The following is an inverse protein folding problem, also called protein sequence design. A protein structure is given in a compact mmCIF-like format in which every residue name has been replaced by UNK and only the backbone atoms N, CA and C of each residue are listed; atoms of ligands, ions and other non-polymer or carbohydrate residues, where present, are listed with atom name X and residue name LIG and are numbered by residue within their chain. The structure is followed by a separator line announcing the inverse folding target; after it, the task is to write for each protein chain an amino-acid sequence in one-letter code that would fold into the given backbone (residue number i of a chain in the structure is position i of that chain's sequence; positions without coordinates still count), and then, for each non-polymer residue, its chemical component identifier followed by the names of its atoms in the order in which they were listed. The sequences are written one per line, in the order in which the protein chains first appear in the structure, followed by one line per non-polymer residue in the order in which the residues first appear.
data_IF_053941195150
#
_entry.id   IF_053941195150
#
_cell.length_a   1.000
_cell.length_b   1.000
_cell.length_c   1.000
_cell.angle_alpha   90.00
_cell.angle_beta   90.00
_cell.angle_gamma   90.00
#
_symmetry.space_group_name_H-M   'P 1'
#
loop_
_entity.id
_entity.type
_entity.pdbx_description
1 polymer ?
#
# COMPACT_ATOMS: atom_id res chain seq x y z
N UNK A 1 -18.97 43.24 8.74
CA UNK A 1 -20.24 43.32 7.90
C UNK A 1 -21.08 41.93 8.61
N UNK A 2 -22.22 42.11 8.69
CA UNK A 2 -22.76 40.53 9.43
C UNK A 2 -22.64 39.08 8.32
N UNK A 3 -22.15 38.33 9.04
CA UNK A 3 -21.95 37.09 8.21
C UNK A 3 -23.18 36.65 8.30
N UNK A 4 -23.86 36.37 6.81
CA UNK A 4 -24.48 35.70 6.57
C UNK A 4 -24.83 33.95 5.93
N UNK A 5 -25.67 33.59 6.15
CA UNK A 5 -26.15 31.80 5.95
C UNK A 5 -24.96 31.65 4.82
N UNK A 6 -25.80 32.50 3.40
CA UNK A 6 -25.12 32.54 1.88
C UNK A 6 -23.52 32.36 2.09
N UNK A 7 -23.04 32.84 2.68
CA UNK A 7 -21.29 33.20 3.04
C UNK A 7 -20.92 32.09 3.32
N UNK A 8 -21.49 31.62 4.28
CA UNK A 8 -20.88 30.17 4.80
C UNK A 8 -21.27 29.27 4.01
N UNK A 9 -22.50 29.09 3.56
CA UNK A 9 -22.47 28.05 2.64
C UNK A 9 -21.88 28.16 1.31
N UNK A 10 -21.67 29.19 0.55
CA UNK A 10 -20.67 29.27 -0.49
C UNK A 10 -19.02 28.85 0.01
N UNK A 11 -18.52 29.29 1.40
CA UNK A 11 -17.37 29.21 1.72
C UNK A 11 -17.09 27.53 2.11
N UNK A 12 -18.29 26.86 2.58
CA UNK A 12 -18.15 25.35 2.67
C UNK A 12 -18.19 24.89 1.26
N UNK A 13 -19.11 24.97 0.46
CA UNK A 13 -19.00 24.16 -1.00
C UNK A 13 -17.30 24.58 -1.94
N UNK A 14 -16.75 25.74 -1.73
CA UNK A 14 -15.40 25.95 -1.86
C UNK A 14 -14.56 25.09 -0.97
N UNK A 15 -14.51 25.14 0.38
CA UNK A 15 -13.65 24.82 1.51
C UNK A 15 -13.44 23.32 1.81
N UNK A 16 -14.88 22.60 1.13
CA UNK A 16 -15.32 21.36 2.32
C UNK A 16 -15.40 21.71 3.06
N UNK A 17 -15.07 22.18 4.47
CA UNK A 17 -14.60 22.59 5.98
C UNK A 17 -16.47 22.39 6.78
N UNK A 18 -16.41 22.30 7.52
CA UNK A 18 -17.55 21.99 8.19
C UNK A 18 -18.55 23.48 8.59
N UNK A 19 -19.53 23.58 8.55
CA UNK A 19 -20.61 24.29 8.09
C UNK A 19 -19.91 25.68 9.92
N UNK A 20 -19.81 25.01 10.57
CA UNK A 20 -19.38 26.01 11.92
C UNK A 20 -18.08 26.78 11.80
N UNK A 21 -17.22 25.99 11.14
CA UNK A 21 -15.67 26.34 11.19
C UNK A 21 -15.61 27.45 9.46
N UNK A 22 -16.91 27.03 8.44
CA UNK A 22 -16.65 28.17 7.84
C UNK A 22 -17.43 29.57 8.27
N UNK A 23 -18.40 29.20 9.34
CA UNK A 23 -18.86 30.34 10.25
C UNK A 23 -17.82 30.93 10.73
N UNK A 24 -17.03 30.65 11.46
CA UNK A 24 -15.87 31.05 12.68
C UNK A 24 -14.98 31.48 11.76
N UNK A 25 -13.85 30.98 10.89
CA UNK A 25 -13.43 31.47 9.83
C UNK A 25 -13.70 32.93 9.32
N UNK A 26 -15.48 33.17 8.84
CA UNK A 26 -15.94 34.32 8.46
C UNK A 26 -15.88 35.67 9.17
N UNK A 27 -16.52 34.97 10.61
CA UNK A 27 -16.42 35.53 11.69
C UNK A 27 -15.29 36.73 11.91
N UNK A 28 -13.78 35.33 12.18
CA UNK A 28 -12.43 36.13 12.19
C UNK A 28 -12.19 37.25 11.11
N UNK A 29 -12.85 36.75 10.05
CA UNK A 29 -12.05 37.37 9.10
C UNK A 29 -13.13 38.51 8.34
N UNK A 30 -13.76 38.86 9.27
CA UNK A 30 -15.23 39.89 8.67
C UNK A 30 -15.32 39.91 7.73
N UNK A 31 -16.02 38.60 7.06
CA UNK A 31 -16.60 38.42 5.95
C UNK A 31 -15.48 38.16 4.55
N UNK A 32 -14.71 38.50 5.20
CA UNK A 32 -13.36 38.10 3.90
C UNK A 32 -13.46 36.73 3.48
N UNK A 33 -13.76 36.48 1.89
CA UNK A 33 -13.70 34.85 1.97
C UNK A 33 -11.94 34.12 1.39
N UNK A 34 -10.75 35.28 1.19
CA UNK A 34 -9.84 34.58 0.64
C UNK A 34 -9.23 34.37 1.97
N UNK A 35 -9.42 35.50 2.99
CA UNK A 35 -8.74 35.57 4.07
C UNK A 35 -9.27 34.34 5.15
N UNK A 36 -10.61 34.05 4.74
CA UNK A 36 -11.35 32.78 5.69
C UNK A 36 -10.61 31.51 5.22
N UNK A 37 -10.51 31.51 3.60
CA UNK A 37 -9.85 29.96 3.28
C UNK A 37 -8.52 29.88 3.71
N UNK A 38 -7.78 30.92 3.73
CA UNK A 38 -6.53 31.16 4.79
C UNK A 38 -6.73 30.75 5.79
N UNK A 39 -7.58 31.31 6.47
CA UNK A 39 -7.90 30.73 7.94
C UNK A 39 -7.96 29.48 8.58
N UNK A 40 -9.11 29.13 7.59
CA UNK A 40 -9.29 27.60 7.43
C UNK A 40 -7.76 26.50 7.13
N UNK A 41 -7.30 26.79 6.24
CA UNK A 41 -5.90 26.50 5.84
C UNK A 41 -5.24 26.04 7.23
N UNK A 42 -4.67 27.36 7.86
CA UNK A 42 -4.01 27.14 8.69
C UNK A 42 -4.45 26.64 9.94
N UNK A 43 -5.94 26.59 10.40
CA UNK A 43 -7.10 25.57 11.15
C UNK A 43 -6.56 24.08 10.80
N UNK A 44 -6.36 23.49 9.55
CA UNK A 44 -6.37 22.63 8.80
C UNK A 44 -5.38 22.06 9.55
N UNK A 45 -3.95 22.68 9.26
CA UNK A 45 -2.73 22.13 9.88
C UNK A 45 -2.02 22.38 11.32
N UNK A 46 -2.86 22.97 11.65
CA UNK A 46 -3.07 22.83 13.39
C UNK A 46 -4.14 21.66 13.79
N UNK A 47 -5.15 21.63 13.00
CA UNK A 47 -5.81 19.98 13.31
C UNK A 47 -5.03 18.50 12.91
N UNK A 48 -4.32 18.79 11.93
CA UNK A 48 -3.32 17.51 11.48
C UNK A 48 -2.65 17.65 12.35
N UNK A 49 -1.87 18.05 12.79
CA UNK A 49 -0.57 18.47 14.13
C UNK A 49 -1.18 17.50 14.58
N UNK A 50 -2.30 17.51 15.40
CA UNK A 50 -2.95 17.30 16.77
C UNK A 50 -3.08 16.12 16.96
N UNK A 51 -3.75 15.42 15.84
CA UNK A 51 -3.94 14.33 15.39
C UNK A 51 -2.38 13.58 15.03
N UNK A 52 -1.89 13.70 14.55
CA UNK A 52 -0.78 13.07 13.98
C UNK A 52 -0.03 11.97 14.66
N UNK A 53 -0.43 12.19 15.84
CA UNK A 53 0.07 10.93 16.89
C UNK A 53 -0.93 9.94 17.38
N UNK A 54 -1.65 9.87 16.53
CA UNK A 54 -2.74 8.74 16.43
C UNK A 54 -2.85 7.36 15.72
N UNK A 55 -2.22 6.43 15.87
CA UNK A 55 -2.44 5.51 15.36
C UNK A 55 -3.29 5.19 13.73
N UNK A 56 -2.72 5.37 12.89
CA UNK A 56 -3.70 4.92 11.59
C UNK A 56 -3.36 4.30 10.88
N UNK A 57 -3.54 2.92 11.18
CA UNK A 57 -3.34 1.59 10.96
C UNK A 57 -4.42 1.16 9.69
N UNK A 58 -5.60 1.63 9.52
CA UNK A 58 -6.75 1.34 8.28
C UNK A 58 -6.23 2.28 7.28
N UNK A 59 -7.15 2.24 6.21
CA UNK A 59 -6.56 3.10 5.06
C UNK A 59 -7.31 2.12 4.26
N UNK A 60 -6.64 2.68 2.98
CA UNK A 60 -6.24 1.80 1.71
C UNK A 60 -4.81 1.61 0.87
N UNK A 61 -4.63 0.71 -0.09
CA UNK A 61 -3.72 0.75 -0.60
C UNK A 61 -3.85 1.25 -2.08
N UNK A 62 -3.89 2.00 -3.13
CA UNK A 62 -4.43 2.51 -4.19
C UNK A 62 -3.67 2.43 -5.44
N UNK A 63 -3.73 1.57 -6.61
CA UNK A 63 -2.96 1.62 -7.70
C UNK A 63 -3.68 2.38 -8.94
N UNK A 64 -2.52 2.94 -9.26
CA UNK A 64 -2.94 4.08 -10.71
C UNK A 64 -2.05 3.17 -11.97
N UNK A 65 -2.81 2.46 -12.70
CA UNK A 65 -1.89 2.48 -14.00
C UNK A 65 -2.05 3.41 -15.42
N UNK A 66 -1.02 3.55 -15.99
CA UNK A 66 -1.03 4.62 -16.96
C UNK A 66 -1.77 4.07 -18.23
N UNK A 67 -2.37 5.17 -19.02
CA UNK A 67 -3.03 4.28 -20.43
C UNK A 67 -2.41 3.25 -20.81
N UNK A 68 -1.03 3.41 -21.48
CA UNK A 68 0.32 2.48 -22.31
C UNK A 68 0.33 1.08 -21.81
N UNK A 69 -0.24 1.56 -19.79
CA UNK A 69 0.56 0.42 -19.28
C UNK A 69 1.86 0.46 -18.66
N UNK A 70 2.66 1.20 -19.80
CA UNK A 70 3.97 1.39 -19.12
C UNK A 70 4.39 1.58 -17.93
N UNK A 71 3.52 2.36 -17.10
CA UNK A 71 4.09 2.89 -15.61
C UNK A 71 2.57 2.62 -14.88
N UNK A 72 2.98 2.75 -13.60
CA UNK A 72 2.42 2.45 -13.09
C UNK A 72 3.06 2.46 -11.17
N UNK A 73 1.91 3.17 -10.23
CA UNK A 73 2.28 3.32 -9.09
C UNK A 73 1.55 2.48 -8.25
N UNK A 74 1.59 2.12 -7.33
CA UNK A 74 1.08 1.97 -5.79
C UNK A 74 1.23 2.61 -4.63
N UNK A 75 0.22 3.45 -4.13
CA UNK A 75 0.19 4.13 -2.98
C UNK A 75 -0.62 3.86 -1.72
N UNK A 76 0.01 3.70 -0.38
CA UNK A 76 -0.93 3.78 1.02
C UNK A 76 -1.23 5.34 1.61
N UNK A 77 -2.14 4.90 1.73
CA UNK A 77 -3.15 6.52 2.59
C UNK A 77 -3.50 5.53 3.49
N UNK A 78 -3.11 5.69 4.65
CA UNK A 78 -3.70 5.23 6.19
C UNK A 78 -4.76 6.33 6.93
N UNK A 79 -6.01 5.63 7.52
CA UNK A 79 -6.55 6.78 8.17
C UNK A 79 -6.94 5.45 9.60
N UNK A 80 -7.20 6.26 10.91
CA UNK A 80 -7.49 5.44 11.69
C UNK A 80 -8.53 4.71 11.98
N UNK A 81 -9.42 4.48 11.03
CA UNK A 81 -10.65 3.41 11.20
C UNK A 81 -10.75 3.31 9.48
N UNK A 82 -11.69 1.97 9.57
CA UNK A 82 -11.98 0.99 8.40
C UNK A 82 -13.10 1.62 7.52
N UNK A 83 -14.35 2.44 8.68
CA UNK A 83 -14.94 3.23 8.13
C UNK A 83 -14.80 4.56 7.13
N UNK A 84 -13.41 5.19 7.59
CA UNK A 84 -13.00 6.24 6.81
C UNK A 84 -12.75 5.76 5.01
N UNK A 85 -12.10 4.24 5.23
CA UNK A 85 -11.46 3.57 4.31
C UNK A 85 -12.56 3.25 3.04
N UNK A 86 -13.54 3.18 3.80
CA UNK A 86 -14.78 2.87 2.75
C UNK A 86 -15.48 4.19 2.65
N UNK A 87 -15.00 5.39 2.74
CA UNK A 87 -15.62 6.87 2.50
C UNK A 87 -15.37 7.15 1.09
N UNK A 88 -16.42 7.69 0.54
CA UNK A 88 -16.15 7.87 -0.86
C UNK A 88 -15.32 8.61 -1.23
N UNK A 89 -15.46 10.16 -0.38
CA UNK A 89 -14.53 11.14 -0.28
C UNK A 89 -12.97 11.31 -0.37
N UNK A 90 -12.63 10.08 1.04
CA UNK A 90 -11.35 9.75 1.11
C UNK A 90 -10.81 8.98 0.08
N UNK A 91 -11.67 8.12 -0.69
CA UNK A 91 -11.01 7.62 -1.96
C UNK A 91 -11.00 7.96 -3.06
N UNK A 92 -11.86 8.95 -3.18
CA UNK A 92 -11.55 10.33 -4.38
C UNK A 92 -9.88 10.72 -4.07
N UNK A 93 -10.14 11.14 -2.98
CA UNK A 93 -8.80 12.01 -2.67
C UNK A 93 -7.64 11.12 -2.78
N UNK A 94 -7.39 9.79 -1.80
CA UNK A 94 -6.80 8.80 -2.09
C UNK A 94 -6.59 8.48 -4.16
N UNK A 95 -7.55 8.18 -4.94
CA UNK A 95 -7.07 8.35 -6.44
C UNK A 95 -6.39 9.95 -7.15
N UNK A 96 -7.01 10.69 -5.84
CA UNK A 96 -5.56 11.89 -6.42
C UNK A 96 -4.67 12.22 -6.60
N UNK A 97 -3.74 11.24 -4.99
CA UNK A 97 -2.64 11.34 -4.77
C UNK A 97 -2.12 10.28 -5.60
N UNK A 98 -2.87 8.91 -5.72
CA UNK A 98 -2.06 8.21 -6.88
C UNK A 98 -2.08 8.58 -7.93
N UNK A 99 -3.15 9.53 -8.80
CA UNK A 99 -2.96 10.22 -9.79
C UNK A 99 -1.34 10.98 -10.01
N UNK A 100 -1.37 11.90 -8.93
CA UNK A 100 -0.12 13.00 -8.98
C UNK A 100 0.95 11.74 -8.51
N UNK A 101 1.08 10.78 -8.04
CA UNK A 101 2.06 10.16 -7.19
C UNK A 101 2.95 9.17 -8.83
N UNK A 102 1.47 8.80 -9.77
CA UNK A 102 2.32 8.48 -11.27
C UNK A 102 3.15 9.40 -11.59
N UNK A 103 2.99 10.42 -11.71
CA UNK A 103 3.66 11.25 -12.48
C UNK A 103 4.73 12.28 -11.79
N UNK A 104 4.71 12.33 -10.35
CA UNK A 104 5.75 12.52 -9.92
C UNK A 104 7.32 12.43 -10.00
N UNK A 105 8.65 12.96 -9.58
CA UNK A 105 9.98 12.92 -9.67
C UNK A 105 10.24 12.70 -8.65
N UNK A 106 9.39 12.84 -7.90
CA UNK A 106 9.79 13.10 -5.92
C UNK A 106 10.85 11.28 -5.64
N UNK A 107 11.89 11.90 -4.97
CA UNK A 107 12.74 10.34 -4.46
C UNK A 107 11.81 9.79 -3.69
N UNK A 108 11.93 10.20 -2.73
CA UNK A 108 10.71 10.34 -1.69
C UNK A 108 9.42 10.80 -1.31
N UNK A 109 9.09 10.27 -0.09
CA UNK A 109 7.38 10.54 0.66
C UNK A 109 7.99 11.85 1.03
N UNK A 110 9.14 12.92 1.59
CA UNK A 110 8.88 14.17 2.18
C UNK A 110 9.06 15.01 1.26
N UNK A 111 9.75 14.74 -0.28
CA UNK A 111 9.51 15.20 -1.23
C UNK A 111 8.45 15.42 -2.08
N UNK A 112 7.75 14.52 -1.75
CA UNK A 112 6.76 14.42 -2.69
C UNK A 112 5.53 15.00 -1.57
N UNK A 113 5.63 15.19 -0.66
CA UNK A 113 4.30 16.25 0.24
C UNK A 113 4.82 17.57 0.14
N UNK A 114 5.72 17.66 -0.08
CA UNK A 114 6.75 19.57 -0.77
C UNK A 114 5.76 19.98 -1.60
N UNK A 115 5.51 18.36 -2.84
CA UNK A 115 5.50 18.77 -4.40
C UNK A 115 4.00 20.00 -4.61
N UNK A 116 3.72 20.59 -4.97
CA UNK A 116 2.64 21.66 -5.55
C UNK A 116 1.43 20.40 -6.06
N UNK A 117 0.27 20.80 -5.04
CA UNK A 117 -1.01 19.89 -5.23
C UNK A 117 -1.63 20.04 -6.59
N UNK A 118 -1.65 19.43 -7.69
CA UNK A 118 -2.36 18.83 -8.64
C UNK A 118 -3.78 19.76 -9.32
N UNK A 119 -4.44 18.92 -8.28
CA UNK A 119 -5.93 19.57 -8.23
C UNK A 119 -5.84 20.82 -7.57
N UNK A 120 -5.23 21.54 -6.71
CA UNK A 120 -5.59 22.83 -6.28
C UNK A 120 -3.56 23.63 -6.08
N UNK A 121 -3.36 24.32 -7.29
CA UNK A 121 -1.99 24.62 -6.94
C UNK A 121 -1.75 25.65 -5.92
N UNK A 122 -2.92 26.23 -5.21
CA UNK A 122 -2.38 26.91 -4.13
C UNK A 122 -1.77 26.35 -2.66
N UNK A 123 -1.98 25.21 -2.63
CA UNK A 123 -1.34 23.79 -2.14
C UNK A 123 -0.30 22.75 -2.25
N UNK A 124 0.09 22.52 -1.18
CA UNK A 124 0.97 21.84 -1.65
C UNK A 124 0.54 19.78 -0.92
N UNK A 125 0.89 18.90 -1.42
CA UNK A 125 0.50 18.04 -0.97
C UNK A 125 -0.05 17.67 0.46
N UNK A 126 1.37 17.45 1.65
CA UNK A 126 0.59 18.01 2.63
C UNK A 126 -0.06 18.92 3.19
N UNK A 127 -0.40 19.91 2.35
CA UNK A 127 -1.34 21.27 2.93
C UNK A 127 -3.15 20.25 2.36
N UNK A 128 -3.19 19.63 1.03
CA UNK A 128 -3.72 18.92 0.77
C UNK A 128 -4.64 17.57 1.66
N UNK A 129 -3.65 17.01 2.07
CA UNK A 129 -3.60 15.88 3.43
C UNK A 129 -4.61 16.94 4.41
N UNK A 130 -3.81 17.54 5.36
CA UNK A 130 -4.38 18.40 6.41
C UNK A 130 -5.40 19.02 6.21
N UNK A 131 -5.92 19.26 4.90
CA UNK A 131 -7.34 19.76 4.54
C UNK A 131 -8.58 18.57 4.44
N UNK A 132 -8.11 17.32 4.03
CA UNK A 132 -8.60 15.97 4.00
C UNK A 132 -9.08 16.08 6.11
N UNK A 133 -7.72 15.89 6.66
CA UNK A 133 -7.67 15.62 7.83
C UNK A 133 -8.68 16.41 8.86
N UNK A 134 -8.72 17.75 8.55
CA UNK A 134 -9.59 18.65 8.93
C UNK A 134 -11.21 17.84 8.70
N UNK A 135 -11.36 17.83 7.54
CA UNK A 135 -12.77 17.40 7.01
C UNK A 135 -13.52 16.39 7.51
N UNK A 136 -12.66 15.16 7.31
CA UNK A 136 -12.75 14.21 7.74
C UNK A 136 -12.43 13.64 9.41
N UNK A 137 -11.82 14.54 10.10
CA UNK A 137 -11.64 14.28 11.45
C UNK A 137 -10.74 13.01 11.92
N UNK A 138 -10.39 12.80 10.99
CA UNK A 138 -9.25 11.68 11.78
C UNK A 138 -8.15 12.04 11.04
N UNK A 139 -6.79 11.23 11.87
CA UNK A 139 -5.83 11.38 11.77
C UNK A 139 -4.90 10.46 10.16
N UNK A 140 -4.66 11.33 9.44
CA UNK A 140 -4.58 10.50 7.57
C UNK A 140 -2.92 10.90 7.63
N UNK A 141 -2.55 9.48 6.82
CA UNK A 141 -0.70 10.12 6.27
C UNK A 141 -0.72 9.50 5.01
N UNK A 142 -0.17 9.98 4.09
CA UNK A 142 0.43 9.28 2.58
C UNK A 142 1.52 8.49 3.22
N UNK A 143 1.70 7.42 3.00
CA UNK A 143 2.37 6.20 4.53
C UNK A 143 3.84 6.20 3.17
N UNK A 144 3.24 5.53 1.96
CA UNK A 144 4.65 5.52 0.82
C UNK A 144 4.17 5.11 -0.66
N UNK A 145 4.75 5.21 -1.26
CA UNK A 145 4.19 5.01 -2.47
C UNK A 145 5.44 4.03 -3.11
N UNK A 146 5.25 3.61 -4.78
CA UNK A 146 6.23 3.35 -5.28
C UNK A 146 5.97 3.04 -6.89
N UNK A 147 6.64 3.49 -7.74
CA UNK A 147 6.35 3.36 -8.95
C UNK A 147 6.72 2.57 -9.69
N UNK A 148 6.69 1.46 -10.80
CA UNK A 148 7.41 0.74 -11.26
C UNK A 148 6.87 1.18 -12.92
N UNK A 149 7.86 1.25 -14.07
CA UNK A 149 8.20 1.39 -15.19
C UNK A 149 8.75 0.35 -15.70
N UNK A 150 7.94 -0.03 -17.28
CA UNK A 150 8.36 -0.96 -18.43
C UNK A 150 8.32 -0.38 -19.54
N UNK A 151 9.70 -0.36 -20.23
CA UNK A 151 9.22 -0.24 -21.33
C UNK A 151 9.26 -1.03 -22.20
N UNK A 152 9.76 -2.56 -22.00
CA UNK A 152 9.76 -4.08 -22.86
C UNK A 152 8.40 -4.60 -22.44
N UNK A 153 7.78 -4.10 -22.42
CA UNK A 153 6.67 -5.26 -21.86
C UNK A 153 5.10 -4.13 -21.11
N UNK A 154 4.84 -4.65 -20.05
CA UNK A 154 3.57 -3.88 -19.20
C UNK A 154 3.65 -3.84 -18.02
N UNK A 155 3.13 -3.00 -17.05
CA UNK A 155 2.81 -3.60 -15.34
C UNK A 155 1.35 -3.94 -15.62
N UNK A 156 1.02 -4.79 -14.94
CA UNK A 156 -0.08 -5.35 -14.73
C UNK A 156 -0.22 -5.27 -13.21
N UNK A 157 -1.65 -5.08 -12.24
CA UNK A 157 -1.88 -4.76 -11.46
C UNK A 157 -3.45 -5.28 -10.91
N UNK A 158 -3.18 -5.73 -9.59
CA UNK A 158 -4.14 -6.17 -8.69
C UNK A 158 -4.67 -5.64 -7.43
N UNK A 159 -5.75 -5.32 -7.44
CA UNK A 159 -6.47 -4.90 -6.31
C UNK A 159 -7.50 -5.57 -5.22
N UNK A 160 -7.21 -6.20 -3.91
CA UNK A 160 -7.69 -7.15 -3.25
C UNK A 160 -8.26 -6.49 -2.20
N UNK A 161 -9.54 -7.11 -1.70
CA UNK A 161 -11.09 -6.32 -0.51
C UNK A 161 -10.91 -5.12 -1.27
N UNK A 162 -11.22 -4.63 -2.02
CA UNK A 162 -11.26 -3.12 -2.18
C UNK A 162 -10.42 -2.07 -1.50
N UNK A 163 -8.43 -2.79 -2.12
CA UNK A 163 -7.60 -1.83 -1.18
C UNK A 163 -7.28 -2.17 -0.27
N UNK A 164 -7.32 -3.58 0.78
CA UNK A 164 -6.78 -4.11 1.87
C UNK A 164 -4.88 -4.29 1.54
N UNK A 165 -5.03 -5.20 0.13
CA UNK A 165 -3.68 -5.20 -0.48
C UNK A 165 -3.29 -4.40 -2.02
N UNK A 166 -2.53 -4.11 -2.37
CA UNK A 166 -2.54 -3.47 -3.76
C UNK A 166 -0.97 -4.44 -4.41
N UNK A 167 -1.13 -5.23 -5.88
CA UNK A 167 0.29 -5.84 -5.85
C UNK A 167 0.04 -4.95 -7.87
N UNK A 168 1.68 -4.36 -7.80
CA UNK A 168 1.99 -4.47 -9.32
C UNK A 168 2.85 -5.67 -9.63
N UNK A 169 3.25 -6.17 -10.77
CA UNK A 169 3.57 -6.82 -11.37
C UNK A 169 4.69 -5.92 -12.58
N UNK A 170 5.85 -6.38 -12.86
CA UNK A 170 6.78 -5.71 -13.78
C UNK A 170 6.58 -6.93 -14.76
N UNK A 171 6.17 -6.84 -15.86
CA UNK A 171 6.43 -7.89 -17.12
C UNK A 171 7.02 -7.19 -18.08
N UNK A 172 7.98 -8.59 -18.66
CA UNK A 172 8.64 -7.91 -19.70
C UNK A 172 8.42 -9.22 -20.79
N UNK A 173 7.94 -8.38 -21.99
CA UNK A 173 7.50 -9.05 -22.96
C UNK A 173 7.34 -8.88 -24.73
N UNK A 174 7.79 -9.73 -25.71
CA UNK A 174 7.91 -9.11 -26.60
C UNK A 174 6.26 -9.24 -27.15
N UNK A 175 5.55 -9.87 -26.94
CA UNK A 175 3.90 -9.96 -26.85
C UNK A 175 3.13 -9.29 -25.95
N UNK A 176 2.11 -8.26 -26.67
CA UNK A 176 1.16 -8.19 -25.12
C UNK A 176 -0.38 -8.73 -25.76
N UNK A 177 -0.82 -9.16 -25.22
CA UNK A 177 -2.64 -9.48 -25.79
C UNK A 177 -3.19 -9.97 -24.18
N UNK A 178 -4.38 -10.92 -24.86
CA UNK A 178 -5.29 -11.20 -23.08
C UNK A 178 -5.18 -11.87 -22.51
N UNK A 179 -4.15 -13.02 -22.92
CA UNK A 179 -3.69 -14.30 -22.49
C UNK A 179 -2.48 -13.67 -21.98
N UNK A 180 -1.75 -13.10 -22.16
CA UNK A 180 -0.47 -12.61 -21.20
C UNK A 180 -1.17 -11.64 -20.06
N UNK A 181 -1.73 -10.75 -20.47
CA UNK A 181 -2.53 -9.75 -19.52
C UNK A 181 -3.68 -10.59 -18.27
N UNK A 182 -3.70 -11.64 -18.43
CA UNK A 182 -4.74 -12.72 -17.47
C UNK A 182 -3.34 -13.43 -17.11
N UNK A 183 -2.54 -13.80 -17.42
CA UNK A 183 -1.56 -14.43 -16.76
C UNK A 183 -0.96 -13.82 -15.53
N UNK A 184 -0.61 -12.35 -16.45
CA UNK A 184 0.03 -11.67 -15.16
C UNK A 184 -0.67 -11.06 -14.08
N UNK A 185 -2.22 -11.37 -14.28
CA UNK A 185 -2.96 -10.41 -13.50
C UNK A 185 -3.19 -12.16 -12.14
N UNK A 186 -3.00 -13.18 -12.66
CA UNK A 186 -3.16 -14.54 -12.17
C UNK A 186 -1.57 -13.98 -10.85
N UNK A 187 -0.48 -14.15 -11.54
CA UNK A 187 0.36 -14.14 -10.63
C UNK A 187 0.37 -12.34 -9.84
N UNK A 188 -0.52 -11.56 -10.00
CA UNK A 188 -0.64 -10.72 -8.98
C UNK A 188 -1.43 -10.96 -7.93
N UNK A 189 -2.61 -11.64 -8.66
CA UNK A 189 -3.29 -12.63 -7.37
C UNK A 189 -2.73 -13.45 -6.62
N UNK A 190 -1.68 -14.61 -6.95
CA UNK A 190 -0.40 -15.32 -6.35
C UNK A 190 -0.13 -14.36 -5.33
N UNK A 191 0.89 -13.11 -5.59
CA UNK A 191 1.37 -12.50 -4.67
C UNK A 191 0.62 -12.00 -3.56
N UNK A 192 -0.93 -11.50 -3.84
CA UNK A 192 -1.69 -11.21 -2.98
C UNK A 192 -1.88 -11.88 -1.62
N UNK A 193 -1.71 -13.42 -2.16
CA UNK A 193 -2.51 -14.31 -1.15
C UNK A 193 -1.41 -15.20 -0.87
N UNK A 194 0.08 -15.20 -1.34
CA UNK A 194 0.80 -15.70 -0.43
C UNK A 194 1.94 -14.59 -0.22
N UNK A 195 1.81 -14.13 -0.62
CA UNK A 195 3.11 -12.48 0.05
C UNK A 195 4.71 -13.11 -0.17
N UNK A 196 5.60 -13.39 -1.07
CA UNK A 196 6.58 -13.73 -1.66
C UNK A 196 7.07 -12.78 -0.71
N UNK A 197 8.28 -12.71 -1.13
CA UNK A 197 9.65 -11.58 -0.44
C UNK A 197 10.22 -11.57 -1.52
N UNK A 198 10.62 -12.45 -2.25
CA UNK A 198 11.42 -11.69 -3.16
C UNK A 198 10.94 -12.66 -4.92
N UNK A 199 11.25 -12.18 -6.28
CA UNK A 199 10.61 -12.56 -7.61
C UNK A 199 11.24 -13.68 -7.82
N UNK A 200 12.45 -13.86 -7.46
CA UNK A 200 13.24 -15.35 -7.64
C UNK A 200 14.91 -15.87 -7.02
N UNK A 201 15.31 -16.40 -6.99
CA UNK A 201 16.63 -17.20 -6.10
C UNK A 201 17.95 -16.38 -6.16
N UNK A 202 17.98 -15.54 -7.55
CA UNK A 202 18.94 -14.34 -8.09
C UNK A 202 19.16 -13.19 -6.56
N UNK A 203 17.85 -12.92 -6.35
CA UNK A 203 17.34 -11.65 -5.23
C UNK A 203 17.94 -11.78 -3.87
N UNK A 204 18.09 -12.70 -3.23
CA UNK A 204 18.81 -13.15 -2.17
C UNK A 204 19.93 -13.38 -1.70
N UNK A 205 20.97 -12.85 -0.70
CA UNK A 205 22.23 -12.54 -0.51
C UNK A 205 22.55 -14.25 -0.13
N UNK A 206 23.95 -14.22 -0.17
CA UNK A 206 24.09 -15.58 0.08
C UNK A 206 24.38 -15.16 1.92
N UNK A 207 24.33 -13.95 2.74
CA UNK A 207 24.39 -13.73 3.64
C UNK A 207 22.58 -14.27 4.35
N UNK A 208 21.82 -13.91 3.76
CA UNK A 208 20.78 -13.99 4.20
C UNK A 208 20.53 -15.80 4.45
N UNK A 209 21.08 -16.52 3.51
CA UNK A 209 21.09 -18.15 3.29
C UNK A 209 21.76 -18.63 4.43
N UNK A 210 22.88 -17.94 4.80
CA UNK A 210 24.14 -17.91 5.58
C UNK A 210 23.54 -17.81 7.31
N UNK A 211 22.64 -17.41 7.28
CA UNK A 211 22.14 -16.47 8.76
C UNK A 211 20.97 -17.76 8.94
N UNK A 212 20.01 -17.88 7.77
CA UNK A 212 19.10 -18.76 8.10
C UNK A 212 19.59 -20.28 8.39
N UNK A 213 20.58 -20.47 7.74
CA UNK A 213 21.49 -22.00 7.99
C UNK A 213 21.89 -21.67 9.66
N UNK A 214 22.36 -20.51 10.63
CA UNK A 214 22.87 -20.47 11.53
C UNK A 214 21.72 -20.77 13.03
N UNK A 215 20.47 -20.18 12.37
CA UNK A 215 19.31 -20.01 12.63
C UNK A 215 18.79 -21.63 13.67
N UNK A 216 18.37 -22.18 11.74
CA UNK A 216 17.82 -23.51 11.80
C UNK A 216 19.22 -24.81 12.30
N UNK A 217 20.47 -24.33 12.61
CA UNK A 217 21.65 -25.07 13.54
C UNK A 217 21.18 -24.86 14.41
N UNK A 218 21.03 -23.77 15.01
CA UNK A 218 20.61 -23.52 16.75
C UNK A 218 19.71 -23.98 16.91
N UNK A 219 18.41 -23.69 16.07
CA UNK A 219 17.13 -24.40 16.62
C UNK A 219 17.57 -26.18 16.58
N UNK A 220 18.10 -27.12 16.14
CA UNK A 220 18.42 -28.47 16.26
C UNK A 220 19.19 -28.66 16.98
N UNK A 221 20.26 -28.06 17.49
CA UNK A 221 20.46 -28.02 18.70
C UNK A 221 20.23 -28.29 20.18
N UNK A 222 18.92 -27.36 20.20
CA UNK A 222 18.40 -27.28 21.30
C UNK A 222 17.08 -27.84 21.38
N UNK A 223 16.95 -28.76 20.21
CA UNK A 223 16.22 -29.76 20.23
C UNK A 223 16.60 -31.38 20.85
N UNK A 224 16.61 -31.84 22.11
CA UNK A 224 16.73 -32.88 22.61
C UNK A 224 16.74 -34.39 21.41
N UNK A 225 16.24 -34.59 20.49
CA UNK A 225 15.64 -35.05 19.21
C UNK A 225 16.42 -35.41 17.87
N UNK A 226 16.50 -34.06 17.79
CA UNK A 226 17.23 -33.56 16.77
C UNK A 226 18.58 -33.45 17.08
N UNK A 227 19.17 -33.09 17.74
CA UNK A 227 20.87 -32.96 18.21
C UNK A 227 21.39 -33.82 18.05
N UNK A 228 21.05 -35.24 18.72
CA UNK A 228 21.59 -36.70 18.53
C UNK A 228 21.86 -37.13 17.31
N UNK A 229 21.58 -36.75 16.36
CA UNK A 229 21.85 -37.60 14.79
C UNK A 229 22.73 -36.92 14.33
N UNK A 230 23.60 -38.23 13.56
CA UNK A 230 24.71 -37.71 12.80
C UNK A 230 24.99 -36.54 12.46
N UNK A 231 26.06 -36.06 12.28
CA UNK A 231 25.82 -34.84 11.83
C UNK A 231 25.99 -34.35 9.95
N UNK A 232 26.20 -35.33 9.12
CA UNK A 232 25.42 -35.58 8.19
C UNK A 232 23.94 -35.69 7.59
N UNK A 233 23.51 -36.21 9.00
CA UNK A 233 21.62 -35.96 8.48
C UNK A 233 21.28 -34.48 9.26
N UNK A 234 21.77 -34.21 10.29
CA UNK A 234 21.70 -32.82 11.02
C UNK A 234 22.05 -31.27 9.20
N UNK A 235 23.54 -31.73 8.71
CA UNK A 235 23.64 -31.07 7.41
C UNK A 235 21.96 -31.25 6.29
N UNK A 236 21.69 -32.89 6.22
CA UNK A 236 20.71 -32.56 5.03
C UNK A 236 19.41 -32.25 5.73
N UNK A 237 19.18 -32.04 7.12
CA UNK A 237 17.94 -31.34 7.79
C UNK A 237 17.57 -30.01 7.53
N UNK A 238 19.00 -29.39 7.78
CA UNK A 238 19.55 -27.72 7.34
C UNK A 238 18.99 -27.33 5.85
N UNK A 239 19.58 -28.27 4.82
CA UNK A 239 19.50 -28.17 3.34
C UNK A 239 18.19 -28.67 2.84
N UNK A 240 17.22 -29.49 3.44
CA UNK A 240 15.82 -29.49 3.15
C UNK A 240 15.14 -28.57 3.58
N UNK A 241 15.21 -28.09 4.99
CA UNK A 241 13.86 -26.71 5.98
C UNK A 241 14.63 -25.74 4.84
N UNK A 242 16.16 -25.28 4.68
CA UNK A 242 15.92 -24.05 4.08
C UNK A 242 15.48 -24.09 2.54
N UNK A 243 15.62 -25.05 2.13
CA UNK A 243 15.18 -25.35 0.49
C UNK A 243 13.60 -25.51 0.68
N UNK A 244 12.99 -26.12 1.35
CA UNK A 244 11.62 -25.65 1.93
C UNK A 244 11.07 -24.06 1.92
N UNK A 245 11.79 -23.36 2.57
CA UNK A 245 11.80 -21.99 3.24
C UNK A 245 11.85 -21.50 1.98
N UNK A 246 12.99 -21.36 1.55
CA UNK A 246 13.29 -20.83 -0.13
C UNK A 246 12.16 -20.97 -0.96
N UNK A 247 11.72 -22.10 -1.06
CA UNK A 247 10.38 -22.23 -2.24
C UNK A 247 9.13 -21.57 -1.63
N UNK A 248 8.90 -20.84 -0.32
CA UNK A 248 7.75 -20.03 0.14
C UNK A 248 8.20 -18.51 -0.24
N UNK A 249 8.94 -18.43 -0.11
CA UNK A 249 9.32 -17.15 0.07
C UNK A 249 9.94 -16.45 -1.50
N UNK A 250 10.22 -17.62 -2.40
CA UNK A 250 10.46 -16.91 -3.98
C UNK A 250 9.09 -17.24 -4.90
N UNK A 251 8.59 -15.89 -5.45
CA UNK A 251 7.05 -15.99 -6.23
C UNK A 251 7.81 -16.93 -7.22
N UNK A 252 8.28 -17.44 -8.07
CA UNK A 252 8.59 -18.12 -9.48
C UNK A 252 8.78 -19.66 -8.96
N UNK A 253 9.35 -19.74 -7.40
CA UNK A 253 9.07 -21.37 -7.38
C UNK A 253 8.04 -22.13 -6.47
N UNK A 254 6.48 -20.68 -5.77
CA UNK A 254 5.70 -21.34 -5.18
C UNK A 254 5.23 -22.26 -5.62
N UNK A 255 3.85 -23.21 -5.44
CA UNK A 255 3.20 -23.53 -6.34
C UNK A 255 1.89 -22.93 -6.35
N UNK A 256 1.26 -22.91 -8.15
CA UNK A 256 0.56 -21.73 -8.40
C UNK A 256 -0.47 -22.00 -7.57
N UNK A 257 -1.69 -21.35 -6.70
CA UNK A 257 -2.72 -21.18 -6.05
C UNK A 257 -3.40 -21.51 -7.21
N UNK A 258 -3.68 -21.69 -8.76
CA UNK A 258 -4.94 -22.19 -9.49
C UNK A 258 -4.06 -22.92 -10.33
N UNK A 259 -3.19 -24.15 -9.39
CA UNK A 259 -2.75 -25.33 -10.22
C UNK A 259 -3.64 -26.29 -10.30
N UNK A 260 -4.38 -27.00 -10.94
CA UNK A 260 -5.27 -28.06 -10.91
C UNK A 260 -4.46 -29.35 -10.25
N UNK A 261 -3.03 -29.64 -10.77
CA UNK A 261 -2.25 -30.97 -9.85
C UNK A 261 -2.09 -30.40 -8.70
N UNK A 262 -2.31 -29.37 -8.19
CA UNK A 262 -1.48 -28.76 -6.89
C UNK A 262 0.18 -28.81 -6.89
N UNK A 263 1.05 -28.99 -7.68
CA UNK A 263 2.20 -29.22 -8.59
C UNK A 263 2.74 -28.35 -8.72
N UNK A 264 2.46 -27.58 -10.24
CA UNK A 264 2.72 -26.86 -10.90
C UNK A 264 3.67 -24.98 -10.26
N UNK A 265 4.35 -24.64 -10.62
CA UNK A 265 5.01 -23.54 -9.79
C UNK A 265 4.95 -22.15 -10.71
N UNK A 266 4.69 -21.24 -9.76
CA UNK A 266 4.58 -19.91 -10.94
C UNK A 266 5.28 -19.78 -12.44
N UNK A 267 6.49 -20.34 -11.88
CA UNK A 267 7.53 -19.98 -13.26
C UNK A 267 7.09 -21.31 -14.41
N UNK A 268 6.56 -22.42 -13.98
CA UNK A 268 6.30 -23.48 -14.91
C UNK A 268 4.90 -23.04 -15.69
N UNK A 269 4.07 -22.67 -14.80
CA UNK A 269 2.62 -21.70 -15.11
C UNK A 269 3.16 -20.05 -16.18
N UNK A 270 4.05 -19.55 -15.69
CA UNK A 270 4.12 -17.91 -16.85
C UNK A 270 4.81 -18.82 -18.22
N UNK A 271 5.66 -19.86 -18.21
CA UNK A 271 6.47 -20.45 -18.96
C UNK A 271 5.40 -21.42 -20.06
N UNK A 272 4.13 -21.80 -19.77
CA UNK A 272 3.37 -22.87 -20.56
C UNK A 272 2.88 -21.27 -21.05
N UNK A 273 2.08 -20.56 -20.71
CA UNK A 273 1.49 -19.05 -21.71
C UNK A 273 2.02 -18.73 -22.19
N UNK A 274 3.75 -18.64 -21.87
CA UNK A 274 4.65 -17.83 -22.86
C UNK A 274 4.56 -18.65 -24.05
N UNK A 275 4.77 -19.75 -24.15
CA UNK A 275 5.01 -21.12 -25.14
C UNK A 275 4.02 -21.05 -25.66
N UNK A 276 2.71 -20.86 -25.45
CA UNK A 276 1.39 -21.16 -26.41
C UNK A 276 1.15 -19.87 -27.09
N UNK A 277 1.49 -18.68 -26.43
CA UNK A 277 1.56 -17.49 -27.02
C UNK A 277 2.72 -17.39 -28.30
N UNK A 278 3.34 -17.86 -28.29
CA UNK A 278 5.13 -17.59 -28.94
C UNK A 278 5.52 -16.60 -28.65
N UNK A 279 5.83 -16.33 -27.35
CA UNK A 279 6.33 -14.97 -26.70
C UNK A 279 7.47 -15.71 -25.92
N UNK A 280 8.38 -14.55 -25.61
CA UNK A 280 9.48 -14.34 -24.51
C UNK A 280 8.14 -13.77 -23.14
N UNK A 281 8.30 -14.34 -22.10
CA UNK A 281 7.92 -13.84 -21.20
C UNK A 281 8.57 -14.28 -19.99
N UNK A 282 9.10 -13.06 -19.34
CA UNK A 282 9.59 -12.90 -17.58
C UNK A 282 9.31 -12.07 -16.36
N UNK A 283 8.65 -11.96 -15.52
CA UNK A 283 8.46 -11.70 -14.30
C UNK A 283 9.70 -10.85 -13.77
N UNK A 284 9.87 -9.52 -13.69
CA UNK A 284 11.29 -9.06 -13.71
C UNK A 284 10.96 -8.40 -12.17
N UNK A 285 9.83 -8.27 -11.52
CA UNK A 285 9.87 -8.03 -10.11
C UNK A 285 8.25 -7.80 -9.66
N UNK A 286 8.39 -7.05 -8.52
CA UNK A 286 6.34 -6.67 -8.34
C UNK A 286 6.65 -5.83 -7.31
N UNK A 287 5.46 -5.18 -6.85
CA UNK A 287 5.04 -4.48 -5.81
C UNK A 287 3.60 -5.15 -4.93
N UNK A 288 4.13 -5.11 -4.09
CA UNK A 288 3.00 -5.79 -2.45
C UNK A 288 2.79 -4.46 -1.26
N UNK A 289 1.69 -4.03 -1.40
CA UNK A 289 1.53 -3.44 -0.21
C UNK A 289 -0.02 -4.01 0.45
N UNK A 290 0.26 -3.97 1.65
CA UNK A 290 -0.75 -4.08 2.31
C UNK A 290 -1.14 -3.44 3.32
N UNK A 291 -2.39 -2.51 3.04
CA UNK A 291 -2.46 -1.45 4.78
C UNK A 291 -2.30 -1.55 6.32
N UNK A 292 -1.68 -0.85 6.59
CA UNK A 292 -1.22 -0.65 7.83
C UNK A 292 -0.36 -1.86 8.13
N UNK A 293 0.57 -2.45 6.78
CA UNK A 293 1.58 -3.46 7.56
C UNK A 293 2.78 -2.83 8.22
N UNK A 294 2.87 -3.44 9.57
CA UNK A 294 3.92 -3.11 10.00
C UNK A 294 3.65 -2.16 11.45
N UNK A 295 2.51 -1.53 11.31
CA UNK A 295 1.79 -0.46 12.42
C UNK A 295 1.41 -1.05 13.16
N UNK A 296 1.52 -1.07 14.23
CA UNK A 296 1.46 -1.98 15.45
C UNK A 296 -0.37 -1.17 15.90
N UNK A 297 -1.34 -1.81 15.46
CA UNK A 297 -2.90 -2.15 15.96
C UNK A 297 -2.88 -1.94 17.41
N UNK A 298 -3.48 -1.08 17.43
CA UNK A 298 -4.24 -0.88 19.26
C UNK A 298 -4.86 -2.18 19.44
N UNK A 299 -4.90 -3.11 20.32
CA UNK A 299 -6.28 -4.12 20.52
C UNK A 299 -6.83 -3.38 21.22
N UNK A 300 -7.87 -3.47 20.54
CA UNK A 300 -9.01 -2.93 21.55
C UNK A 300 -9.65 -3.93 22.52
N UNK A 301 -9.64 -3.96 23.62
CA UNK A 301 -10.31 -5.03 24.23
C UNK A 301 -11.70 -4.31 24.63
N UNK A 302 -12.32 -4.43 23.80
CA UNK A 302 -14.18 -4.23 23.68
C UNK A 302 -14.91 -4.57 25.36
N UNK A 303 -14.07 -5.64 25.59
CA UNK A 303 -14.39 -5.89 27.01
C UNK A 303 -14.76 -5.33 27.82
N UNK A 304 -12.89 -4.87 27.80
CA UNK A 304 -12.30 -3.84 28.98
C UNK A 304 -12.77 -2.55 28.80
N UNK A 305 -13.35 -2.03 27.61
CA UNK A 305 -13.95 -0.74 27.21
C UNK A 305 -15.29 -0.64 27.85
N UNK A 306 -16.25 -1.39 27.44
CA UNK A 306 -17.46 -1.96 27.78
C UNK A 306 -17.60 -1.88 29.49
N UNK A 307 -16.81 -2.59 30.00
CA UNK A 307 -16.44 -2.56 31.65
C UNK A 307 -16.47 -1.32 32.33
N UNK A 308 -15.69 -1.00 31.47
CA UNK A 308 -14.74 1.05 31.90
C UNK A 308 -16.45 1.50 32.13
N UNK A 309 -17.01 1.72 30.58
CA UNK A 309 -18.35 1.88 30.22
C UNK A 309 -19.50 2.21 31.42
N UNK A 310 -19.42 0.77 31.52
CA UNK A 310 -20.61 0.29 32.90
C UNK A 310 -20.40 0.58 34.50
N UNK A 311 -18.95 0.94 34.54
CA UNK A 311 -18.64 1.75 35.90
C UNK A 311 -17.94 -0.14 36.60
N UNK A 312 -18.03 -1.01 35.90
CA UNK A 312 -17.54 -2.02 36.93
C UNK A 312 -15.87 -2.71 36.65
#
# INVERSE_FOLDING_TARGET
MAITAAMVKELREISGAGMMDCKKALTATEGDMDKAMEFLREKGLATAQKKASRIAAEGIVMLKVAEDSKKAVAVEVNAETDFVAKNEKFQAYVAQVAEQALETEAADIDAFLAETWKFDTTKTVNEALAGQVAVIGENMKIRRFQKVEEENGFVASYTHMGGKIGVLVDVVTDVVNDEIKEMAKNVAMQIAALNPKYTNRSEVSEEYIAHEKEILMAQIQNDPKESQKPEKVIQGMISGRINKELKEIYLLDQVYVKAEDGKQSVEKYVAEVAKANGANVTIKGFVRYETGEGIEKKEEDFAAEVAKQMGM
#
